data_IF_942373749659
#
_entry.id   IF_942373749659
#
_cell.length_a   1.000
_cell.length_b   1.000
_cell.length_c   1.000
_cell.angle_alpha   90.00
_cell.angle_beta   90.00
_cell.angle_gamma   90.00
#
_symmetry.space_group_name_H-M   'P 1'
#
loop_
_entity.id
_entity.type
_entity.pdbx_description
1 polymer ?
#
# COMPACT_ATOMS: atom_id res chain seq x y z
N UNK A 1 -10.07 -19.49 21.53
CA UNK A 1 -9.73 -19.29 20.28
C UNK A 1 -9.69 -17.57 20.18
N UNK A 2 -8.94 -16.96 19.52
CA UNK A 2 -8.49 -15.43 19.27
C UNK A 2 -9.45 -15.36 18.28
N UNK A 3 -9.94 -13.78 18.25
CA UNK A 3 -10.59 -13.35 17.24
C UNK A 3 -9.68 -13.41 15.84
N UNK A 4 -9.69 -13.99 14.72
CA UNK A 4 -9.17 -13.76 13.68
C UNK A 4 -9.37 -12.71 13.01
N UNK A 5 -8.22 -11.82 12.20
CA UNK A 5 -8.65 -10.74 11.57
C UNK A 5 -8.30 -10.52 10.01
N UNK A 6 -9.17 -11.94 9.50
CA UNK A 6 -8.42 -12.41 8.16
C UNK A 6 -8.91 -11.77 7.03
N UNK A 7 -9.81 -10.78 7.04
CA UNK A 7 -10.95 -10.12 6.45
C UNK A 7 -9.90 -9.05 5.39
N UNK A 8 -10.90 -9.39 4.42
CA UNK A 8 -10.07 -8.19 3.09
C UNK A 8 -10.76 -6.94 3.40
N UNK A 9 -9.55 -5.63 3.83
CA UNK A 9 -9.75 -4.21 4.05
C UNK A 9 -9.42 -3.98 2.65
N UNK A 10 -10.66 -2.80 1.99
CA UNK A 10 -10.47 -2.33 0.72
C UNK A 10 -9.67 -0.75 0.99
N UNK A 11 -8.47 -0.12 0.46
CA UNK A 11 -7.69 0.94 0.68
C UNK A 11 -8.51 1.53 0.42
N UNK A 12 -9.04 2.95 1.39
CA UNK A 12 -9.90 4.37 0.63
C UNK A 12 -9.73 4.59 -0.53
N UNK A 13 -10.00 5.87 -0.88
CA UNK A 13 -10.50 6.72 -1.78
C UNK A 13 -9.66 7.96 -1.36
N UNK A 14 -8.66 8.50 -2.17
CA UNK A 14 -8.30 10.09 -1.57
C UNK A 14 -8.79 10.75 -2.54
N UNK A 15 -9.89 11.84 -1.97
CA UNK A 15 -10.55 12.04 -2.55
C UNK A 15 -9.50 13.64 -2.79
N UNK A 16 -10.34 14.25 -4.27
CA UNK A 16 -9.79 15.29 -5.02
C UNK A 16 -10.29 16.69 -3.92
N UNK A 17 -9.51 17.33 -3.90
CA UNK A 17 -9.11 18.36 -3.50
C UNK A 17 -10.02 19.87 -4.05
N UNK A 18 -10.39 20.11 -3.13
CA UNK A 18 -11.69 21.95 -3.85
C UNK A 18 -10.47 22.35 -4.84
N UNK A 19 -11.22 22.94 -5.67
CA UNK A 19 -10.25 23.49 -7.13
C UNK A 19 -9.65 22.21 -8.14
N UNK A 20 -9.38 20.94 -7.59
CA UNK A 20 -8.75 20.07 -8.41
C UNK A 20 -9.80 19.58 -9.89
N UNK A 21 -9.47 19.30 -10.82
CA UNK A 21 -10.13 18.96 -12.18
C UNK A 21 -10.07 17.41 -11.82
N UNK A 22 -10.99 17.00 -10.79
CA UNK A 22 -11.60 15.33 -10.68
C UNK A 22 -12.32 14.75 -11.86
N UNK A 23 -12.02 13.47 -11.64
CA UNK A 23 -13.01 12.68 -12.40
C UNK A 23 -14.63 12.54 -11.84
N UNK A 24 -15.48 12.70 -12.48
CA UNK A 24 -17.10 12.38 -12.01
C UNK A 24 -17.07 11.45 -11.16
N UNK A 25 -16.91 10.14 -10.61
CA UNK A 25 -16.85 9.24 -10.07
C UNK A 25 -16.19 9.75 -8.68
N UNK A 26 -15.06 10.39 -8.55
CA UNK A 26 -14.33 11.01 -7.62
C UNK A 26 -14.71 11.46 -6.30
N UNK A 27 -14.76 10.98 -5.11
CA UNK A 27 -14.96 12.13 -4.01
C UNK A 27 -14.00 13.58 -3.93
N UNK A 28 -14.61 14.23 -3.67
CA UNK A 28 -14.40 15.47 -3.58
C UNK A 28 -14.39 16.30 -2.65
N UNK A 29 -13.49 16.70 -1.87
CA UNK A 29 -13.47 17.67 -0.77
C UNK A 29 -14.38 19.28 -1.02
N UNK A 30 -15.27 19.11 -0.14
CA UNK A 30 -15.51 21.60 -0.19
C UNK A 30 -14.52 21.74 -0.03
N UNK A 31 -14.66 23.37 0.46
CA UNK A 31 -13.34 24.16 -0.26
C UNK A 31 -13.28 24.14 1.47
N UNK A 32 -14.08 24.10 2.08
CA UNK A 32 -13.61 24.52 3.80
C UNK A 32 -13.16 23.10 4.18
N UNK A 33 -13.68 22.00 3.88
CA UNK A 33 -12.54 21.11 4.32
C UNK A 33 -11.41 20.37 3.61
N UNK A 34 -10.86 21.23 2.15
CA UNK A 34 -9.60 21.54 2.15
C UNK A 34 -8.83 21.86 2.38
N UNK A 35 -9.62 23.42 2.43
CA UNK A 35 -8.59 24.48 3.76
C UNK A 35 -8.23 23.25 4.95
N UNK A 36 -9.08 23.07 5.96
CA UNK A 36 -8.88 22.20 6.97
C UNK A 36 -7.80 21.25 7.38
N UNK A 37 -7.59 20.41 6.10
CA UNK A 37 -6.94 19.42 5.67
C UNK A 37 -5.34 20.21 5.49
N UNK A 38 -5.32 21.08 4.94
CA UNK A 38 -4.03 21.56 4.05
C UNK A 38 -3.65 22.72 5.32
N UNK A 39 -4.32 23.13 6.80
CA UNK A 39 -3.69 23.70 7.61
C UNK A 39 -3.57 22.74 8.65
N UNK A 40 -3.87 22.01 8.56
CA UNK A 40 -3.50 20.58 9.69
C UNK A 40 -1.85 20.46 9.74
N UNK A 41 -1.41 20.78 10.86
CA UNK A 41 -0.23 20.65 11.14
C UNK A 41 0.69 19.13 11.10
N UNK A 42 -0.02 18.24 11.23
CA UNK A 42 -0.18 16.86 11.54
C UNK A 42 -0.31 16.17 9.76
N UNK A 43 -0.42 17.20 9.08
CA UNK A 43 -0.39 16.57 7.40
C UNK A 43 0.65 16.20 6.66
N UNK A 44 0.87 15.40 6.04
CA UNK A 44 2.03 14.63 5.21
C UNK A 44 1.69 14.49 3.79
N UNK A 45 2.52 14.57 3.03
CA UNK A 45 3.14 14.80 1.40
C UNK A 45 3.52 13.71 1.53
N UNK A 46 3.02 12.73 0.39
CA UNK A 46 4.22 12.13 0.02
C UNK A 46 3.96 12.14 -2.00
N UNK A 47 5.23 11.82 -2.44
CA UNK A 47 4.96 11.45 -4.08
C UNK A 47 3.62 10.32 -4.15
N UNK A 48 2.67 10.86 -5.01
CA UNK A 48 2.23 9.71 -5.93
C UNK A 48 2.88 9.43 -6.82
N UNK A 49 3.14 8.31 -6.76
CA UNK A 49 3.46 7.28 -7.78
C UNK A 49 1.89 6.82 -8.85
N UNK A 50 2.43 6.45 -10.09
CA UNK A 50 1.20 6.24 -11.40
C UNK A 50 1.99 4.45 -11.42
N UNK A 51 0.90 3.74 -10.82
CA UNK A 51 0.61 2.29 -10.41
C UNK A 51 -0.39 1.15 -10.63
N UNK A 52 -0.72 0.32 -9.62
CA UNK A 52 -1.05 -0.18 -9.43
C UNK A 52 -1.12 -0.03 -7.59
N UNK A 53 -2.31 0.15 -7.02
CA UNK A 53 -2.48 0.10 -5.83
C UNK A 53 -2.86 -1.62 -5.49
N UNK A 54 -1.96 -2.01 -4.88
CA UNK A 54 -1.59 -3.33 -3.92
C UNK A 54 -1.57 -3.61 -2.56
N UNK A 55 -2.12 -4.35 -1.88
CA UNK A 55 -1.96 -4.75 -0.62
C UNK A 55 -1.09 -6.21 0.11
N UNK A 56 -0.56 -6.74 0.86
CA UNK A 56 -0.16 -7.76 1.01
C UNK A 56 -0.57 -7.93 2.57
N UNK A 57 -1.08 -9.30 3.19
CA UNK A 57 -1.19 -9.52 4.38
C UNK A 57 -0.93 -11.15 4.40
N UNK A 58 -0.44 -11.18 6.20
CA UNK A 58 -0.71 -13.08 7.01
C UNK A 58 -1.62 -12.85 6.96
N UNK A 59 -2.08 -14.01 7.09
CA UNK A 59 -3.57 -14.47 8.10
C UNK A 59 -3.28 -15.28 9.04
N UNK A 60 -3.87 -15.78 9.85
CA UNK A 60 -3.92 -16.09 11.57
C UNK A 60 -3.30 -17.63 11.19
N UNK A 61 -3.09 -18.41 10.04
CA UNK A 61 -3.21 -19.70 9.92
C UNK A 61 -1.70 -19.91 8.62
N UNK A 62 -1.11 -18.94 8.43
CA UNK A 62 0.13 -18.56 8.20
C UNK A 62 0.53 -18.32 5.72
N UNK A 63 -0.59 -18.03 5.86
CA UNK A 63 -0.66 -18.05 4.26
C UNK A 63 -0.53 -16.34 4.36
N UNK A 64 0.17 -16.28 3.01
CA UNK A 64 0.28 -14.87 2.16
C UNK A 64 -0.96 -14.67 1.59
N UNK A 65 -1.90 -13.34 2.12
CA UNK A 65 -2.82 -12.83 0.85
C UNK A 65 -2.27 -11.63 0.11
N UNK A 66 -2.39 -11.75 -0.83
CA UNK A 66 -2.34 -10.26 -1.51
C UNK A 66 -3.72 -10.05 -2.35
N UNK A 67 -3.96 -8.43 -3.02
CA UNK A 67 -5.12 -8.03 -3.27
C UNK A 67 -4.42 -6.67 -4.07
N UNK A 68 -5.38 -6.02 -4.88
CA UNK A 68 -5.52 -4.97 -5.47
C UNK A 68 -6.48 -4.47 -4.87
N UNK A 69 -6.76 -3.21 -5.38
CA UNK A 69 -7.86 -2.24 -5.12
C UNK A 69 -9.21 -2.68 -4.33
N UNK A 70 -9.65 -3.89 -4.87
CA UNK A 70 -10.63 -3.97 -5.18
C UNK A 70 -11.20 -5.36 -4.49
N UNK A 71 -10.50 -6.26 -4.44
CA UNK A 71 -10.49 -7.76 -4.15
C UNK A 71 -9.37 -8.55 -4.08
N UNK A 72 -8.99 -9.53 -3.24
CA UNK A 72 -7.95 -10.61 -3.23
C UNK A 72 -7.16 -10.58 -4.87
N UNK A 73 -6.09 -11.37 -4.96
CA UNK A 73 -5.86 -11.36 -6.32
C UNK A 73 -4.89 -13.08 -6.36
N UNK A 74 -6.04 -13.79 -7.37
CA UNK A 74 -5.92 -15.02 -7.51
C UNK A 74 -5.15 -15.48 -8.74
N UNK A 75 -5.77 -16.55 -9.51
CA UNK A 75 -4.74 -17.49 -10.53
C UNK A 75 -5.92 -16.74 -11.36
N UNK A 76 -5.55 -16.89 -12.49
CA UNK A 76 -5.84 -16.50 -13.95
C UNK A 76 -6.53 -14.66 -14.29
N UNK A 77 -5.83 -14.14 -13.26
CA UNK A 77 -5.79 -12.56 -13.24
C UNK A 77 -4.99 -11.97 -14.05
N UNK A 78 -5.20 -10.50 -14.45
CA UNK A 78 -4.52 -9.90 -15.03
C UNK A 78 -2.19 -10.16 -15.19
N UNK A 79 -1.54 -10.54 -16.31
CA UNK A 79 -0.41 -10.86 -15.88
C UNK A 79 0.69 -10.19 -14.79
N UNK A 80 0.66 -8.54 -14.71
CA UNK A 80 1.14 -7.70 -14.21
C UNK A 80 1.23 -8.35 -12.60
N UNK A 81 -0.02 -9.11 -12.29
CA UNK A 81 -0.09 -9.80 -10.91
C UNK A 81 0.59 -10.97 -10.54
N UNK A 82 1.33 -11.69 -11.32
CA UNK A 82 2.13 -12.59 -11.85
C UNK A 82 3.87 -12.57 -10.97
N UNK A 83 4.06 -11.17 -11.55
CA UNK A 83 5.33 -10.63 -11.17
C UNK A 83 4.94 -10.19 -9.27
N UNK A 84 4.11 -9.45 -9.26
CA UNK A 84 3.70 -9.19 -7.56
C UNK A 84 4.07 -10.54 -6.93
N UNK A 85 3.00 -11.65 -6.95
CA UNK A 85 2.82 -13.01 -6.30
C UNK A 85 4.71 -13.19 -6.92
N UNK A 86 5.12 -13.16 -7.45
CA UNK A 86 6.81 -13.47 -7.46
C UNK A 86 7.83 -12.73 -6.79
N UNK A 87 7.37 -11.38 -6.54
CA UNK A 87 8.17 -10.20 -5.67
C UNK A 87 7.86 -10.71 -4.12
N UNK A 88 6.59 -11.07 -4.44
CA UNK A 88 5.80 -11.17 -2.68
C UNK A 88 6.42 -12.67 -2.27
N UNK A 89 6.91 -13.44 -2.74
CA UNK A 89 7.29 -14.88 -1.90
C UNK A 89 8.58 -14.62 -1.85
N UNK A 90 9.42 -13.72 -3.27
CA UNK A 90 10.42 -13.41 -2.66
C UNK A 90 11.20 -12.71 -1.24
N UNK A 91 10.09 -11.99 -0.70
CA UNK A 91 10.00 -11.19 0.16
C UNK A 91 9.55 -11.95 1.46
N UNK A 92 8.63 -12.95 0.97
CA UNK A 92 8.02 -13.17 1.98
C UNK A 92 8.50 -13.26 3.33
N UNK A 93 9.60 -13.93 3.53
CA UNK A 93 10.26 -14.18 4.67
C UNK A 93 10.39 -13.21 5.99
N UNK A 94 10.80 -11.99 5.15
CA UNK A 94 10.98 -10.48 5.51
C UNK A 94 10.01 -9.62 6.27
N UNK A 95 8.95 -10.09 5.39
CA UNK A 95 7.75 -9.74 5.25
C UNK A 95 6.74 -10.25 6.29
N UNK A 96 6.80 -11.19 6.87
CA UNK A 96 6.26 -12.11 7.34
C UNK A 96 6.96 -11.98 9.06
N UNK A 97 8.17 -11.55 8.92
CA UNK A 97 9.03 -11.11 10.68
C UNK A 97 8.30 -10.03 10.80
N UNK A 98 8.14 -8.98 9.56
CA UNK A 98 7.64 -7.46 10.00
C UNK A 98 6.69 -7.52 10.57
N UNK A 99 5.32 -8.07 9.70
CA UNK A 99 3.86 -8.26 9.67
C UNK A 99 3.18 -9.08 10.70
N UNK A 100 3.51 -10.21 10.73
CA UNK A 100 2.91 -11.32 11.25
C UNK A 100 1.80 -11.10 10.80
N UNK A 101 0.73 -11.41 11.36
CA UNK A 101 -0.66 -11.83 11.13
C UNK A 101 -1.41 -10.57 11.54
N UNK A 102 -0.92 -9.43 11.90
CA UNK A 102 -1.48 -8.20 12.31
C UNK A 102 -1.94 -6.88 11.99
N UNK A 103 -0.90 -7.01 10.46
CA UNK A 103 -0.95 -5.31 9.67
C UNK A 103 -1.12 -6.40 8.37
N UNK A 104 -1.96 -5.47 7.24
CA UNK A 104 -1.92 -5.03 6.16
C UNK A 104 -1.24 -4.26 5.66
N UNK A 105 0.22 -4.34 4.81
CA UNK A 105 0.61 -3.46 3.89
C UNK A 105 0.45 -3.35 2.59
N UNK A 106 -0.33 -1.87 2.36
CA UNK A 106 -0.28 -1.43 1.29
C UNK A 106 0.67 -0.37 0.60
N UNK A 107 0.73 -0.82 -0.99
CA UNK A 107 1.77 0.04 -1.66
C UNK A 107 1.24 0.21 -2.97
N UNK A 108 2.15 0.51 -3.56
CA UNK A 108 2.17 0.82 -5.39
C UNK A 108 3.40 0.28 -6.21
N UNK A 109 2.75 -1.05 -6.81
CA UNK A 109 3.18 -1.80 -7.47
C UNK A 109 3.05 -0.62 -8.75
N UNK A 110 4.63 -0.39 -9.37
CA UNK A 110 4.81 0.29 -10.53
C UNK A 110 5.36 -0.67 -12.05
N UNK A 111 5.65 -1.94 -11.93
CA UNK A 111 6.27 -2.80 -13.01
C UNK A 111 5.46 -2.42 -14.37
N UNK A 112 4.13 -2.66 -14.33
CA UNK A 112 3.17 -2.29 -15.72
C UNK A 112 3.04 -0.63 -15.54
N UNK A 113 3.38 -0.26 -16.56
CA UNK A 113 3.49 1.11 -17.47
C UNK A 113 1.82 1.21 -17.27
N UNK A 114 1.07 2.28 -16.64
CA UNK A 114 -0.19 2.91 -16.32
C UNK A 114 0.06 4.06 -17.77
N UNK A 115 0.09 5.37 -17.12
CA UNK A 115 0.76 6.91 -17.74
C UNK A 115 1.89 7.00 -18.31
N UNK A 116 2.47 6.77 -16.91
CA UNK A 116 3.74 7.40 -16.52
C UNK A 116 5.07 6.17 -16.92
N UNK A 117 6.09 6.18 -17.45
CA UNK A 117 6.90 5.65 -17.70
C UNK A 117 7.86 5.62 -16.73
N UNK A 118 8.57 4.57 -15.91
CA UNK A 118 9.81 5.36 -14.95
C UNK A 118 10.76 4.51 -15.52
N UNK A 119 11.86 5.38 -15.98
CA UNK A 119 13.21 5.37 -16.26
C UNK A 119 14.12 4.65 -15.43
N UNK A 120 14.08 5.00 -14.11
CA UNK A 120 15.23 4.70 -12.85
C UNK A 120 14.58 4.41 -11.71
N UNK A 121 13.54 3.40 -11.81
CA UNK A 121 13.40 3.11 -10.40
C UNK A 121 14.60 2.15 -9.71
N UNK A 122 14.54 1.98 -8.58
CA UNK A 122 15.04 1.51 -7.20
C UNK A 122 14.50 -0.15 -7.14
N UNK A 123 13.40 0.00 -7.41
CA UNK A 123 12.35 -1.03 -7.03
C UNK A 123 10.81 -0.51 -7.42
N UNK A 124 10.13 -1.81 -7.98
CA UNK A 124 8.82 -1.91 -8.31
C UNK A 124 7.70 -1.84 -7.11
N UNK A 125 7.75 -2.51 -6.29
CA UNK A 125 6.98 -1.60 -4.90
C UNK A 125 7.51 -0.60 -4.10
N UNK A 126 6.40 0.18 -3.85
CA UNK A 126 6.53 1.30 -2.92
C UNK A 126 5.37 1.70 -2.36
N UNK A 127 5.85 1.30 -0.61
CA UNK A 127 4.95 1.12 0.46
C UNK A 127 4.32 2.85 0.63
N UNK A 128 3.05 3.06 0.79
CA UNK A 128 2.49 4.21 1.24
C UNK A 128 1.88 4.39 2.80
N UNK A 129 1.65 2.57 3.04
CA UNK A 129 0.39 2.63 4.21
C UNK A 129 0.59 1.28 4.79
N UNK A 130 0.19 1.16 6.22
CA UNK A 130 0.35 0.19 6.89
C UNK A 130 -1.51 0.31 7.77
N UNK A 131 -1.75 -0.81 7.68
CA UNK A 131 -3.38 -1.09 8.30
C UNK A 131 -2.98 -2.02 9.66
N UNK A 132 -3.09 -1.39 10.54
CA UNK A 132 -3.43 -1.76 12.07
C UNK A 132 -4.55 -2.94 11.99
N UNK A 133 -4.62 -4.25 11.79
CA UNK A 133 -5.86 -5.45 11.96
C UNK A 133 -6.88 -5.07 12.88
N UNK A 134 -5.75 -5.58 14.58
CA UNK A 134 -6.36 -5.44 15.72
C UNK A 134 -7.29 -3.76 16.22
N UNK A 135 -6.30 -3.00 15.72
CA UNK A 135 -6.93 -1.58 15.80
C UNK A 135 -8.33 -0.79 14.77
N UNK A 136 -8.20 -1.77 13.71
CA UNK A 136 -8.94 -1.28 12.38
C UNK A 136 -8.93 0.12 11.74
N UNK A 137 -7.36 0.55 11.87
CA UNK A 137 -6.53 1.92 12.02
C UNK A 137 -5.72 1.79 11.31
N UNK A 138 -5.35 2.75 10.46
CA UNK A 138 -4.07 2.77 9.86
C UNK A 138 -2.82 3.35 10.53
N UNK A 139 -1.79 3.34 10.49
CA UNK A 139 -0.79 3.60 11.33
C UNK A 139 -0.14 5.15 10.65
N UNK A 140 0.31 5.74 12.06
CA UNK A 140 1.07 7.30 11.73
C UNK A 140 2.26 6.82 10.91
N UNK A 141 3.10 7.89 9.83
CA UNK A 141 4.13 7.93 9.17
C UNK A 141 5.30 7.45 10.53
N UNK A 142 5.35 7.83 11.63
CA UNK A 142 6.40 6.78 13.07
C UNK A 142 6.70 5.57 12.98
N UNK A 143 5.19 4.81 13.05
CA UNK A 143 4.89 3.76 13.37
C UNK A 143 5.39 3.04 11.97
N UNK A 144 5.12 3.69 10.87
CA UNK A 144 5.08 2.60 9.87
C UNK A 144 6.74 2.67 9.93
N UNK A 145 7.26 3.83 9.40
CA UNK A 145 8.82 4.18 9.17
C UNK A 145 9.58 3.14 10.33
N UNK A 146 8.91 2.89 11.32
CA UNK A 146 9.29 2.19 12.72
C UNK A 146 9.32 0.55 12.41
N UNK A 147 8.07 0.25 11.87
CA UNK A 147 7.63 -1.36 11.40
C UNK A 147 9.12 -1.28 10.21
N UNK A 148 8.56 -0.84 9.15
CA UNK A 148 9.49 -0.94 7.98
C UNK A 148 10.65 -1.24 7.71
N UNK A 149 11.53 -0.09 9.32
CA UNK A 149 13.24 0.29 9.39
C UNK A 149 13.96 -0.66 8.69
N UNK A 150 14.37 -0.67 8.26
CA UNK A 150 15.64 -1.25 7.47
C UNK A 150 15.31 -2.27 6.22
N UNK A 151 14.07 -1.91 5.63
CA UNK A 151 13.66 -2.08 4.47
C UNK A 151 13.99 -1.00 2.70
N UNK A 152 14.55 -0.17 3.42
CA UNK A 152 15.07 0.47 2.64
C UNK A 152 16.89 0.25 1.98
N UNK A 153 17.03 0.19 3.04
CA UNK A 153 18.58 -0.60 2.77
C UNK A 153 19.25 -1.61 2.47
N UNK A 154 18.49 -2.79 2.25
CA UNK A 154 19.15 -4.19 1.71
C UNK A 154 18.83 -4.22 0.58
N UNK A 155 19.92 -3.82 -0.29
CA UNK A 155 20.46 -3.66 -1.88
C UNK A 155 21.40 -3.05 -2.08
N UNK A 156 22.13 -1.94 -1.20
CA UNK A 156 23.40 -1.97 -1.64
C UNK A 156 24.70 -2.22 -1.42
N UNK A 157 24.65 -3.04 -2.82
CA UNK A 157 25.47 -4.30 -2.94
C UNK A 157 25.25 -4.41 -4.10
N UNK A 158 25.74 -3.28 -5.59
CA UNK A 158 26.63 -3.99 -6.44
C UNK A 158 27.60 -2.86 -6.76
N UNK A 159 28.93 -3.74 -6.67
CA UNK A 159 30.47 -2.81 -6.89
C UNK A 159 30.67 -1.81 -7.99
#
# INVERSE_FOLDING_TARGET
>A
MGLSHDEFVKYPRTPHLFGSTGTDDDKHLGEAESIRLLTDASLIVEEKLDGTNVGLHFTSDGRMALQCRGHLITEGMHPQYDLFKQWAAVKRHILEDRLGDGYILFGEWVYARHSIHYRRLPHYFFEFDLYDKRKRAFLDLRRRLALLGGLKGQNSSVS
#
